data_IF_046626544975
#
_entry.id   IF_046626544975
#
_cell.length_a   1.000
_cell.length_b   1.000
_cell.length_c   1.000
_cell.angle_alpha   90.00
_cell.angle_beta   90.00
_cell.angle_gamma   90.00
#
_symmetry.space_group_name_H-M   'P 1'
#
loop_
_entity.id
_entity.type
_entity.pdbx_description
1 polymer ?
#
# COMPACT_ATOMS: atom_id res chain seq x y z
N UNK A 1 44.98 17.63 -32.96
CA UNK A 1 43.55 17.91 -33.08
C UNK A 1 42.53 17.33 -32.40
N UNK A 2 41.64 18.59 -32.33
CA UNK A 2 40.25 18.52 -32.26
C UNK A 2 39.53 17.10 -31.94
N UNK A 3 38.92 17.26 -30.03
CA UNK A 3 37.84 16.47 -30.29
C UNK A 3 36.75 17.29 -30.88
N UNK A 4 35.15 17.18 -30.21
CA UNK A 4 34.67 16.14 -29.39
C UNK A 4 33.36 16.76 -29.73
N UNK A 5 32.22 15.63 -28.98
CA UNK A 5 30.79 16.02 -29.14
C UNK A 5 30.06 14.99 -27.77
N UNK A 6 29.87 15.26 -26.89
CA UNK A 6 28.59 16.31 -25.85
C UNK A 6 27.59 14.70 -26.12
N UNK A 7 26.86 14.17 -25.24
CA UNK A 7 26.45 15.05 -23.87
C UNK A 7 24.96 14.26 -23.79
N UNK A 8 24.68 13.85 -22.60
CA UNK A 8 23.01 13.36 -22.63
C UNK A 8 22.44 12.67 -21.62
N UNK A 9 22.64 13.49 -20.53
CA UNK A 9 21.72 13.04 -19.11
C UNK A 9 20.40 12.52 -19.13
N UNK A 10 20.31 11.33 -18.90
CA UNK A 10 19.45 10.59 -18.65
C UNK A 10 18.47 10.86 -16.73
N UNK A 11 17.84 11.75 -16.47
CA UNK A 11 17.18 11.78 -15.72
C UNK A 11 15.62 11.31 -16.07
N UNK A 12 15.60 10.12 -15.29
CA UNK A 12 14.48 9.48 -15.54
C UNK A 12 13.56 9.80 -13.94
N UNK A 13 12.93 10.71 -14.59
CA UNK A 13 11.64 11.29 -13.73
C UNK A 13 11.09 10.03 -12.94
N UNK A 14 11.18 9.96 -11.57
CA UNK A 14 10.05 9.27 -10.65
C UNK A 14 9.08 9.37 -10.18
N UNK A 15 7.96 9.67 -10.30
CA UNK A 15 6.68 9.96 -10.24
C UNK A 15 5.73 9.06 -9.81
N UNK A 16 5.11 9.53 -8.37
CA UNK A 16 4.31 9.13 -7.76
C UNK A 16 3.74 7.75 -6.45
N UNK A 17 4.34 8.39 -5.51
CA UNK A 17 3.27 7.92 -4.46
C UNK A 17 2.82 8.97 -3.57
N UNK A 18 3.04 10.03 -3.97
CA UNK A 18 2.48 11.64 -3.39
C UNK A 18 2.08 12.62 -4.02
N UNK A 19 0.77 12.04 -4.88
CA UNK A 19 -0.64 13.17 -5.19
C UNK A 19 -1.51 13.18 -4.71
N UNK A 20 -1.39 14.45 -3.73
CA UNK A 20 -2.98 14.88 -3.54
C UNK A 20 -3.75 15.44 -4.52
N UNK A 21 -4.81 15.33 -4.74
CA UNK A 21 -5.94 15.82 -5.79
C UNK A 21 -5.60 17.37 -6.46
N UNK A 22 -5.23 17.93 -7.18
CA UNK A 22 -5.82 19.17 -8.37
C UNK A 22 -6.30 18.48 -9.31
N UNK A 23 -7.01 18.33 -9.93
CA UNK A 23 -7.18 18.11 -11.52
C UNK A 23 -7.02 19.88 -12.19
N UNK A 24 -6.43 20.45 -13.12
CA UNK A 24 -6.58 21.13 -14.29
C UNK A 24 -7.61 21.17 -15.27
N UNK A 25 -8.80 21.32 -15.25
CA UNK A 25 -9.61 21.32 -16.87
C UNK A 25 -9.11 22.63 -17.72
N UNK A 26 -8.31 21.72 -18.58
CA UNK A 26 -7.85 22.95 -19.49
C UNK A 26 -8.79 22.33 -21.05
N UNK A 27 -10.02 23.33 -20.94
CA UNK A 27 -10.37 23.23 -22.22
C UNK A 27 -9.66 23.71 -23.48
N UNK A 28 -9.22 23.26 -24.33
CA UNK A 28 -8.31 23.52 -25.80
C UNK A 28 -9.47 23.55 -27.20
N UNK A 29 -10.26 24.56 -27.39
CA UNK A 29 -10.91 24.72 -28.44
C UNK A 29 -10.05 24.72 -29.40
N UNK A 30 -10.20 23.41 -30.36
CA UNK A 30 -9.67 23.40 -31.90
C UNK A 30 -10.59 23.32 -32.82
N UNK A 31 -11.09 24.23 -33.55
CA UNK A 31 -12.24 24.08 -34.53
C UNK A 31 -11.43 23.32 -35.60
N UNK A 32 -11.88 22.52 -35.77
CA UNK A 32 -11.72 21.47 -36.79
C UNK A 32 -13.47 20.90 -37.91
N UNK A 33 -13.74 21.78 -39.02
CA UNK A 33 -15.42 21.25 -39.21
C UNK A 33 -14.58 20.11 -39.75
N UNK A 34 -15.09 18.91 -39.40
CA UNK A 34 -15.48 17.61 -40.24
C UNK A 34 -17.05 17.58 -39.64
N UNK A 35 -17.38 17.00 -41.17
CA UNK A 35 -18.57 16.25 -41.40
C UNK A 35 -19.34 16.08 -41.08
N UNK A 36 -20.43 16.03 -40.55
CA UNK A 36 -21.03 15.11 -39.67
C UNK A 36 -22.47 14.42 -40.62
N UNK A 37 -21.94 12.82 -40.87
CA UNK A 37 -22.80 12.05 -41.21
C UNK A 37 -23.84 11.26 -40.02
N UNK A 38 -24.55 11.44 -40.57
CA UNK A 38 -25.72 11.25 -39.23
C UNK A 38 -25.66 9.49 -38.78
N UNK A 39 -25.02 9.22 -37.56
CA UNK A 39 -24.84 8.16 -36.80
C UNK A 39 -26.04 8.41 -35.72
N UNK A 40 -27.15 8.10 -35.63
CA UNK A 40 -28.08 7.78 -34.50
C UNK A 40 -27.72 7.03 -33.72
N UNK A 41 -26.63 6.22 -33.87
CA UNK A 41 -26.53 4.83 -32.44
C UNK A 41 -25.11 5.51 -31.79
N UNK A 42 -24.72 6.89 -32.52
CA UNK A 42 -23.87 7.43 -31.06
C UNK A 42 -24.97 8.08 -30.32
N UNK A 43 -25.84 8.53 -30.39
CA UNK A 43 -26.40 9.54 -30.17
C UNK A 43 -27.75 8.48 -28.99
N UNK A 44 -27.95 7.71 -28.90
CA UNK A 44 -28.78 6.89 -28.03
C UNK A 44 -28.02 6.02 -26.84
N UNK A 45 -26.29 5.69 -27.68
CA UNK A 45 -25.46 5.64 -26.67
C UNK A 45 -25.40 6.34 -25.63
N UNK A 46 -24.84 7.85 -26.18
CA UNK A 46 -24.48 8.88 -25.19
C UNK A 46 -25.63 9.07 -24.05
N UNK A 47 -26.92 9.20 -24.55
CA UNK A 47 -28.39 9.01 -23.82
C UNK A 47 -28.45 8.03 -22.50
N UNK A 48 -27.91 6.47 -22.97
CA UNK A 48 -27.66 5.86 -21.98
C UNK A 48 -26.17 5.71 -20.96
N UNK A 49 -25.38 6.47 -21.70
CA UNK A 49 -24.77 6.63 -20.24
C UNK A 49 -24.71 8.22 -19.39
N UNK A 50 -25.67 9.18 -20.27
CA UNK A 50 -25.65 10.14 -19.60
C UNK A 50 -26.94 9.69 -18.09
N UNK A 51 -27.42 8.73 -18.42
CA UNK A 51 -28.78 8.26 -17.81
C UNK A 51 -27.95 7.23 -16.54
N UNK A 52 -27.10 6.34 -16.57
CA UNK A 52 -25.97 5.97 -15.41
C UNK A 52 -25.33 6.42 -14.59
N UNK A 53 -24.02 7.44 -15.51
CA UNK A 53 -24.00 8.69 -14.58
C UNK A 53 -24.97 9.69 -13.71
N UNK A 54 -25.80 9.92 -14.00
CA UNK A 54 -27.56 10.33 -13.70
C UNK A 54 -27.56 9.16 -11.85
N UNK A 55 -27.26 8.02 -12.34
CA UNK A 55 -28.17 7.19 -11.58
C UNK A 55 -26.80 7.19 -10.14
N UNK A 56 -25.73 7.28 -10.62
CA UNK A 56 -24.65 6.97 -9.70
C UNK A 56 -24.54 8.00 -8.79
N UNK A 57 -24.84 9.49 -9.43
CA UNK A 57 -24.60 10.77 -8.61
C UNK A 57 -25.60 10.46 -7.83
N UNK A 58 -26.93 10.34 -7.96
CA UNK A 58 -28.33 9.61 -7.16
C UNK A 58 -27.68 9.30 -5.86
N UNK A 59 -27.45 8.12 -6.38
CA UNK A 59 -26.63 6.85 -5.49
C UNK A 59 -25.84 7.80 -4.20
N UNK A 60 -24.51 8.31 -5.18
CA UNK A 60 -23.82 8.81 -4.06
C UNK A 60 -24.16 9.87 -3.12
N UNK A 61 -25.58 10.76 -3.46
CA UNK A 61 -25.85 11.50 -2.88
C UNK A 61 -26.51 10.91 -1.32
N UNK A 62 -27.26 9.85 -1.78
CA UNK A 62 -27.81 9.16 -1.11
C UNK A 62 -27.01 8.85 0.14
N UNK A 63 -26.13 8.00 -0.58
CA UNK A 63 -24.83 7.63 0.74
C UNK A 63 -24.35 8.99 1.63
N UNK A 64 -24.06 10.25 0.91
CA UNK A 64 -23.83 11.29 1.65
C UNK A 64 -24.18 11.22 3.02
N UNK A 65 -25.80 11.98 2.55
CA UNK A 65 -26.62 12.00 2.99
C UNK A 65 -26.73 11.05 4.42
N UNK A 66 -27.25 9.70 4.11
CA UNK A 66 -26.92 8.64 5.27
C UNK A 66 -25.61 8.57 6.38
N UNK A 67 -24.34 8.77 5.63
CA UNK A 67 -23.47 8.92 6.39
C UNK A 67 -23.70 9.98 7.20
N UNK A 68 -23.89 11.40 6.51
CA UNK A 68 -24.35 12.32 8.12
C UNK A 68 -24.89 12.48 8.67
N UNK A 69 -25.97 11.77 8.75
CA UNK A 69 -27.17 11.03 9.65
C UNK A 69 -26.54 10.11 10.59
N UNK A 70 -25.62 9.13 10.29
CA UNK A 70 -25.20 8.10 11.17
C UNK A 70 -24.01 9.16 12.17
N UNK A 71 -23.46 9.71 11.44
CA UNK A 71 -22.54 10.85 12.16
C UNK A 71 -23.58 11.67 13.42
N UNK A 72 -24.25 12.48 13.03
CA UNK A 72 -25.57 12.74 13.72
C UNK A 72 -25.55 12.07 14.80
N UNK A 73 -26.40 11.09 14.67
CA UNK A 73 -26.68 10.19 15.33
C UNK A 73 -25.53 8.92 17.14
N UNK A 74 -24.44 9.35 16.50
CA UNK A 74 -23.30 8.97 16.99
C UNK A 74 -22.14 10.01 17.91
N UNK A 75 -22.82 11.20 17.42
CA UNK A 75 -21.94 12.31 17.78
C UNK A 75 -22.38 12.93 18.81
N UNK A 76 -22.77 12.67 19.86
CA UNK A 76 -23.26 13.36 21.29
C UNK A 76 -22.25 12.73 22.25
N UNK A 77 -21.24 12.08 23.05
CA UNK A 77 -20.70 11.63 23.89
C UNK A 77 -19.25 12.36 24.11
N UNK A 78 -19.33 13.51 24.06
CA UNK A 78 -17.90 14.09 24.28
C UNK A 78 -18.39 14.45 25.76
N UNK A 79 -17.93 13.97 27.02
CA UNK A 79 -17.90 14.63 27.89
C UNK A 79 -16.85 14.84 28.81
N UNK A 80 -16.47 16.38 28.56
CA UNK A 80 -15.60 16.96 29.41
C UNK A 80 -14.28 16.54 30.74
N UNK A 81 -13.68 16.27 31.27
CA UNK A 81 -13.17 16.48 32.71
C UNK A 81 -11.28 17.10 32.13
N UNK A 82 -11.04 18.25 32.68
CA UNK A 82 -9.72 18.57 32.92
C UNK A 82 -9.49 18.37 34.76
N UNK A 83 -9.09 17.73 34.99
CA UNK A 83 -7.95 18.23 36.43
C UNK A 83 -6.73 17.46 36.25
N UNK A 84 -5.76 18.49 36.92
CA UNK A 84 -4.32 18.31 37.28
C UNK A 84 -4.33 18.08 38.33
N UNK A 85 -3.22 17.32 38.97
CA UNK A 85 -2.29 17.07 39.88
C UNK A 85 -0.87 15.76 39.75
N UNK A 86 -0.03 16.60 40.01
CA UNK A 86 1.51 16.22 39.86
C UNK A 86 2.29 15.08 40.81
N UNK A 87 3.31 14.51 40.89
CA UNK A 87 4.05 14.64 42.07
C UNK A 87 5.08 12.50 41.74
N UNK A 88 6.18 13.31 41.48
CA UNK A 88 7.10 12.15 40.97
C UNK A 88 7.50 11.37 41.90
N UNK A 89 7.44 9.77 41.95
CA UNK A 89 8.31 8.64 42.29
C UNK A 89 8.93 7.72 41.03
N UNK A 90 9.66 7.97 40.29
CA UNK A 90 11.11 7.58 41.42
C UNK A 90 11.58 5.88 40.56
N UNK A 91 12.65 6.15 39.53
CA UNK A 91 13.54 5.02 38.87
C UNK A 91 13.80 3.50 39.31
N UNK A 92 13.35 2.69 38.68
CA UNK A 92 13.65 1.36 38.33
C UNK A 92 14.09 1.26 36.76
N UNK A 93 15.40 0.94 36.60
CA UNK A 93 15.95 0.40 35.10
C UNK A 93 15.17 -0.84 34.56
N UNK A 94 15.02 -0.71 33.48
CA UNK A 94 15.90 -2.23 32.43
C UNK A 94 15.30 -2.11 31.33
N UNK A 95 15.71 -1.68 30.28
CA UNK A 95 15.87 -1.73 28.46
C UNK A 95 14.44 -2.40 28.05
N UNK A 96 13.85 -2.39 27.03
CA UNK A 96 13.02 -2.59 26.65
C UNK A 96 13.00 -1.87 25.52
N UNK A 97 13.63 -2.41 23.95
CA UNK A 97 13.58 -1.35 22.74
C UNK A 97 12.35 -0.55 22.45
N UNK A 98 12.83 0.35 21.49
CA UNK A 98 11.54 1.15 21.52
C UNK A 98 10.94 0.82 20.21
N UNK A 99 9.49 1.13 20.52
CA UNK A 99 8.78 0.24 19.51
C UNK A 99 7.45 -0.52 20.15
N UNK A 100 7.10 -1.10 21.12
CA UNK A 100 6.37 -1.73 22.27
C UNK A 100 4.98 -0.51 22.27
N UNK A 101 4.23 -0.17 21.76
CA UNK A 101 2.99 0.12 22.28
C UNK A 101 2.03 -0.91 22.85
N UNK A 102 2.19 -0.89 24.23
CA UNK A 102 1.41 -2.07 24.65
C UNK A 102 0.22 -1.72 24.81
N UNK A 103 -0.75 -2.56 23.89
CA UNK A 103 -2.27 -2.47 23.72
C UNK A 103 -2.63 -3.31 22.58
N UNK A 104 -2.76 -4.04 21.80
CA UNK A 104 -3.41 -4.58 20.87
C UNK A 104 -2.25 -6.44 20.50
N UNK A 105 -3.20 -7.27 20.65
CA UNK A 105 -2.09 -8.34 20.55
C UNK A 105 -2.07 -8.01 18.51
N UNK A 106 -0.89 -8.26 18.47
CA UNK A 106 -0.47 -8.62 16.65
C UNK A 106 -0.94 -9.90 16.31
N UNK A 107 -1.28 -10.22 15.45
CA UNK A 107 -1.50 -11.44 14.89
C UNK A 107 -0.30 -11.89 13.74
N UNK A 108 0.43 -10.96 13.43
CA UNK A 108 1.61 -11.60 13.16
C UNK A 108 3.14 -11.87 13.95
N UNK A 109 3.17 -10.56 15.54
CA UNK A 109 3.55 -11.62 15.96
C UNK A 109 3.30 -12.70 16.74
N UNK A 110 2.43 -13.05 16.91
CA UNK A 110 1.77 -14.46 17.11
C UNK A 110 2.28 -15.76 16.41
N UNK A 111 2.11 -15.10 15.17
CA UNK A 111 2.84 -16.24 14.15
C UNK A 111 4.50 -16.59 13.85
N UNK A 112 5.10 -14.92 13.86
CA UNK A 112 6.39 -15.31 14.28
C UNK A 112 6.79 -15.48 15.41
N UNK A 113 6.29 -15.76 16.51
CA UNK A 113 6.74 -16.35 17.76
C UNK A 113 6.33 -18.07 17.93
N UNK A 114 6.13 -18.31 16.88
CA UNK A 114 5.68 -19.76 16.67
C UNK A 114 4.27 -20.89 17.93
N UNK A 115 3.48 -18.82 18.40
CA UNK A 115 2.58 -19.72 19.36
C UNK A 115 0.88 -19.79 18.17
N UNK A 116 1.25 -19.17 16.79
CA UNK A 116 -0.29 -19.66 16.39
C UNK A 116 -0.23 -21.00 15.96
N UNK A 117 -1.25 -22.10 16.64
CA UNK A 117 -0.70 -23.56 15.58
C UNK A 117 -0.92 -23.60 14.56
N UNK A 118 -2.13 -22.68 13.91
CA UNK A 118 -2.76 -22.78 12.56
C UNK A 118 -2.20 -22.20 10.94
N UNK A 119 -0.99 -22.12 11.72
CA UNK A 119 -0.28 -21.00 10.76
C UNK A 119 0.93 -21.95 10.10
N UNK A 120 1.36 -22.73 9.28
CA UNK A 120 2.44 -23.35 9.06
C UNK A 120 3.51 -22.68 7.86
N UNK A 121 4.88 -23.04 8.47
CA UNK A 121 5.77 -21.91 8.18
C UNK A 121 6.24 -22.31 7.45
N UNK A 122 6.54 -21.65 5.74
CA UNK A 122 7.29 -22.23 4.64
C UNK A 122 8.62 -21.87 4.76
N UNK A 123 9.15 -21.38 5.80
CA UNK A 123 10.51 -20.57 6.11
C UNK A 123 10.87 -19.75 7.26
N UNK A 124 11.73 -19.82 8.04
CA UNK A 124 12.03 -19.29 9.72
C UNK A 124 13.26 -19.59 9.48
N UNK A 125 14.04 -17.98 10.01
CA UNK A 125 15.18 -18.07 10.55
C UNK A 125 15.13 -17.32 11.59
N UNK A 126 16.65 -16.92 12.61
CA UNK A 126 16.32 -15.97 13.62
C UNK A 126 15.98 -14.38 13.50
N UNK A 127 15.60 -14.19 12.10
CA UNK A 127 14.77 -12.56 11.98
C UNK A 127 13.42 -12.61 11.37
N UNK A 128 13.41 -13.59 10.40
CA UNK A 128 12.21 -13.98 9.80
C UNK A 128 11.47 -14.60 9.57
N UNK A 129 10.07 -14.68 9.15
CA UNK A 129 9.12 -16.08 8.87
C UNK A 129 8.77 -15.84 7.51
N UNK A 130 8.70 -16.71 6.95
CA UNK A 130 7.47 -16.52 5.65
C UNK A 130 6.47 -17.88 5.91
N UNK A 131 5.23 -17.53 5.74
CA UNK A 131 3.54 -18.27 5.37
C UNK A 131 2.88 -17.82 4.03
N UNK A 132 2.05 -18.60 4.11
CA UNK A 132 1.32 -18.49 3.04
C UNK A 132 0.07 -17.83 3.39
N UNK A 133 -0.18 -16.70 2.90
CA UNK A 133 -1.69 -15.84 2.40
C UNK A 133 -2.81 -16.85 2.90
N UNK A 134 -3.46 -16.31 3.59
CA UNK A 134 -4.95 -17.16 4.03
C UNK A 134 -5.68 -16.86 2.95
N UNK A 135 -6.00 -15.67 2.07
CA UNK A 135 -6.54 -15.15 0.95
C UNK A 135 -5.69 -15.42 -0.30
N UNK A 136 -5.12 -16.18 -0.53
CA UNK A 136 -3.82 -16.18 -1.83
C UNK A 136 -4.68 -15.80 -3.26
N UNK A 137 -3.89 -14.70 -3.32
CA UNK A 137 -4.25 -13.62 -4.95
C UNK A 137 -3.86 -14.48 -6.34
N UNK A 138 -3.22 -15.38 -6.22
CA UNK A 138 -2.67 -16.75 -6.69
C UNK A 138 -1.75 -17.65 -6.65
N UNK A 139 -1.31 -18.69 -7.53
CA UNK A 139 -1.19 -20.01 -6.64
C UNK A 139 -0.01 -19.97 -5.81
N UNK A 140 0.96 -19.09 -5.75
CA UNK A 140 1.91 -18.53 -4.90
C UNK A 140 1.59 -17.27 -4.39
N UNK A 141 1.40 -17.27 -2.88
CA UNK A 141 1.19 -16.11 -2.63
C UNK A 141 1.55 -15.71 -0.96
N UNK A 142 2.52 -15.77 -0.76
CA UNK A 142 3.33 -15.44 0.48
C UNK A 142 3.25 -14.58 1.23
N UNK A 143 3.82 -14.27 2.46
CA UNK A 143 3.69 -13.51 2.90
C UNK A 143 5.38 -13.25 4.18
N UNK A 144 6.40 -12.46 3.85
CA UNK A 144 7.67 -12.42 4.03
C UNK A 144 7.30 -11.43 5.88
N UNK A 145 7.67 -12.02 6.53
CA UNK A 145 7.60 -11.00 7.87
C UNK A 145 8.62 -11.18 8.83
N UNK A 146 8.87 -9.71 8.97
CA UNK A 146 10.00 -9.63 10.42
C UNK A 146 9.20 -9.90 11.44
N UNK A 147 10.32 -10.83 12.20
CA UNK A 147 9.64 -10.92 13.69
C UNK A 147 10.11 -9.64 14.58
N UNK A 148 10.49 -8.79 14.32
CA UNK A 148 10.62 -7.22 14.84
C UNK A 148 9.12 -6.71 14.68
N UNK A 149 8.37 -6.18 15.36
CA UNK A 149 7.36 -5.52 15.18
C UNK A 149 7.52 -3.85 14.45
N UNK A 150 7.26 -3.74 13.44
CA UNK A 150 7.23 -2.51 12.21
C UNK A 150 6.05 -2.66 11.65
N UNK A 151 5.27 -0.95 12.61
CA UNK A 151 4.09 -0.91 12.41
C UNK A 151 3.43 -1.27 10.24
N UNK A 152 4.30 -0.60 9.79
CA UNK A 152 4.55 -0.62 7.87
C UNK A 152 5.66 -0.10 7.38
N UNK A 153 5.43 -0.22 6.11
CA UNK A 153 6.36 0.31 5.11
C UNK A 153 7.34 1.82 5.57
N UNK A 154 5.95 2.90 5.52
CA UNK A 154 5.96 4.01 6.50
C UNK A 154 6.90 4.18 7.56
N UNK A 155 6.99 3.57 8.79
CA UNK A 155 8.00 3.54 9.50
C UNK A 155 9.79 3.65 9.45
N UNK A 156 9.49 3.15 7.80
CA UNK A 156 10.70 2.55 8.01
C UNK A 156 12.11 3.96 7.18
N UNK A 157 13.10 3.72 7.72
CA UNK A 157 14.05 4.99 7.04
C UNK A 157 15.05 4.12 6.67
N UNK A 158 16.33 5.26 5.81
CA UNK A 158 17.44 4.86 5.56
C UNK A 158 17.92 3.78 5.58
N UNK A 159 18.07 3.99 6.95
CA UNK A 159 19.22 2.63 7.65
C UNK A 159 18.19 1.26 7.65
N UNK A 160 17.02 0.85 7.19
CA UNK A 160 15.76 -0.10 7.39
C UNK A 160 16.18 -0.53 5.53
N UNK A 161 16.73 -0.20 5.11
CA UNK A 161 16.97 -0.78 3.13
C UNK A 161 17.40 -2.03 3.58
N UNK A 162 18.39 -2.17 4.10
CA UNK A 162 18.84 -3.94 4.30
C UNK A 162 17.76 -4.64 4.32
N UNK A 163 16.92 -4.52 5.69
CA UNK A 163 16.06 -5.37 6.06
C UNK A 163 15.42 -5.61 4.65
N UNK A 164 14.43 -4.66 4.34
CA UNK A 164 13.56 -4.78 2.98
C UNK A 164 14.30 -5.29 1.86
N UNK A 165 15.52 -5.20 1.36
CA UNK A 165 16.22 -6.15 0.48
C UNK A 165 16.35 -7.75 1.27
N UNK A 166 16.53 -7.92 2.20
CA UNK A 166 16.61 -9.21 2.88
C UNK A 166 15.16 -9.68 2.17
N UNK A 167 13.83 -9.45 2.98
CA UNK A 167 12.56 -9.37 3.00
C UNK A 167 12.59 -9.74 1.25
N UNK A 168 13.03 -9.38 0.25
CA UNK A 168 13.07 -9.54 -1.02
C UNK A 168 13.31 -10.83 -1.53
N UNK A 169 14.98 -10.94 -1.06
CA UNK A 169 15.99 -12.29 -1.04
C UNK A 169 15.27 -13.97 -0.50
N UNK A 170 14.79 -13.82 0.65
CA UNK A 170 13.79 -14.24 1.57
C UNK A 170 12.78 -14.79 0.34
N UNK A 171 11.88 -14.06 -0.33
CA UNK A 171 10.63 -13.97 -0.40
C UNK A 171 10.87 -14.89 -1.97
N UNK A 172 11.86 -14.11 -2.56
CA UNK A 172 12.62 -14.99 -4.10
C UNK A 172 12.74 -16.44 -4.24
N UNK A 173 13.85 -16.67 -2.77
CA UNK A 173 14.52 -18.04 -2.34
C UNK A 173 13.08 -18.75 -1.99
N UNK A 174 12.27 -18.64 -0.86
CA UNK A 174 11.42 -19.71 -1.23
C UNK A 174 10.13 -19.81 -2.08
N UNK A 175 9.93 -18.58 -2.96
CA UNK A 175 9.48 -18.72 -4.46
C UNK A 175 9.71 -20.12 -4.80
N UNK A 176 11.03 -19.74 -5.43
CA UNK A 176 11.49 -20.52 -6.10
C UNK A 176 11.58 -22.21 -5.59
N UNK A 177 12.05 -22.54 -3.96
CA UNK A 177 12.26 -23.89 -3.23
C UNK A 177 10.48 -24.43 -3.81
N UNK A 178 9.86 -23.77 -3.58
CA UNK A 178 8.34 -24.47 -3.93
C UNK A 178 7.42 -24.20 -4.95
N UNK A 179 8.29 -24.09 -5.76
CA UNK A 179 8.25 -24.06 -7.74
C UNK A 179 7.93 -22.85 -8.36
N UNK A 180 7.96 -22.38 -7.82
CA UNK A 180 7.36 -20.63 -8.15
C UNK A 180 8.02 -20.20 -9.23
N UNK A 181 8.01 -18.79 -10.41
CA UNK A 181 8.62 -18.66 -11.45
C UNK A 181 8.96 -17.02 -10.98
N UNK A 182 10.02 -16.39 -11.11
CA UNK A 182 10.45 -15.29 -11.07
C UNK A 182 9.91 -13.88 -12.26
N UNK A 183 9.70 -14.75 -13.36
CA UNK A 183 9.20 -14.08 -14.77
C UNK A 183 8.02 -13.49 -14.44
N UNK A 184 6.56 -13.70 -13.91
CA UNK A 184 5.65 -13.02 -13.29
C UNK A 184 5.40 -12.89 -11.71
N UNK A 185 6.41 -11.86 -11.29
CA UNK A 185 6.81 -12.25 -9.94
C UNK A 185 6.00 -10.64 -9.87
N UNK A 186 5.41 -10.20 -8.32
CA UNK A 186 4.40 -9.42 -8.26
C UNK A 186 5.11 -9.08 -6.47
N UNK A 187 5.79 -7.98 -6.08
CA UNK A 187 6.48 -7.98 -4.68
C UNK A 187 5.54 -6.97 -4.29
N UNK A 188 5.69 -6.45 -3.38
CA UNK A 188 5.41 -5.48 -2.61
C UNK A 188 4.81 -5.25 -1.07
N UNK A 189 4.20 -3.78 -0.76
CA UNK A 189 3.36 -3.71 0.54
C UNK A 189 1.96 -3.36 0.28
N UNK A 190 1.14 -3.53 1.14
CA UNK A 190 -0.01 -2.28 1.34
C UNK A 190 0.35 -1.35 1.60
N UNK A 191 -0.23 -0.59 1.28
CA UNK A 191 -0.13 1.01 2.16
C UNK A 191 -0.77 1.71 2.82
N UNK A 192 -0.50 2.15 3.52
CA UNK A 192 -1.45 2.47 5.13
C UNK A 192 -2.40 4.17 4.29
N UNK A 193 -3.15 3.79 4.31
CA UNK A 193 -4.32 3.25 5.87
C UNK A 193 -4.42 1.90 4.89
N UNK A 194 -4.51 1.52 3.63
CA UNK A 194 -5.54 0.32 3.26
C UNK A 194 -3.96 -1.27 3.45
N UNK A 195 -3.86 -0.98 5.13
CA UNK A 195 -3.59 -2.42 5.33
C UNK A 195 -4.05 -3.05 6.27
N UNK A 196 -4.32 -4.33 5.79
CA UNK A 196 -5.47 -5.28 6.71
C UNK A 196 -4.81 -5.73 8.28
N UNK A 197 -2.97 -5.85 8.23
CA UNK A 197 -2.52 -6.00 9.62
C UNK A 197 -1.58 -4.90 9.67
N UNK A 198 -1.70 -4.28 10.50
CA UNK A 198 -0.38 -3.42 11.28
C UNK A 198 0.64 -4.29 11.63
N UNK A 199 1.45 -4.72 10.55
CA UNK A 199 2.89 -5.38 11.32
C UNK A 199 3.60 -5.10 9.63
N UNK A 200 5.02 -4.78 9.36
CA UNK A 200 5.42 -4.83 8.00
C UNK A 200 5.24 -6.57 7.56
N UNK A 201 4.99 -6.60 6.28
CA UNK A 201 4.69 -8.05 5.55
C UNK A 201 4.80 -7.77 4.19
N UNK A 202 5.63 -8.41 3.31
CA UNK A 202 6.32 -8.02 1.81
C UNK A 202 5.25 -9.25 1.33
N UNK A 203 3.98 -9.09 0.64
CA UNK A 203 3.94 -9.88 -0.78
C UNK A 203 4.68 -10.27 -1.52
N UNK A 204 4.59 -11.99 -1.71
CA UNK A 204 5.55 -12.33 -2.79
C UNK A 204 3.93 -12.71 -3.85
N UNK A 205 3.99 -12.40 -4.65
CA UNK A 205 2.79 -13.47 -5.81
C UNK A 205 3.10 -13.53 -7.11
N UNK A 206 2.83 -14.72 -7.23
CA UNK A 206 3.65 -15.90 -8.62
C UNK A 206 2.56 -17.04 -8.95
N UNK A 207 2.28 -17.37 -9.94
CA UNK A 207 2.54 -16.04 -11.23
C UNK A 207 1.55 -15.41 -11.18
N UNK A 208 1.40 -13.81 -11.97
CA UNK A 208 0.45 -12.92 -11.97
C UNK A 208 -0.42 -13.27 -13.05
N UNK A 209 -0.87 -14.04 -13.86
CA UNK A 209 -1.47 -14.31 -15.10
C UNK A 209 -2.67 -15.41 -14.10
N UNK A 210 -2.35 -15.69 -13.31
CA UNK A 210 -2.81 -16.42 -12.58
C UNK A 210 -4.12 -15.89 -11.43
N UNK A 211 -3.81 -14.45 -11.43
CA UNK A 211 -4.86 -13.78 -10.28
C UNK A 211 -5.76 -13.07 -10.90
N UNK A 212 -6.91 -13.26 -10.38
CA UNK A 212 -8.34 -12.87 -10.45
C UNK A 212 -8.42 -11.34 -10.95
N UNK A 213 -9.63 -10.81 -11.78
CA UNK A 213 -9.47 -9.81 -12.10
C UNK A 213 -9.61 -8.35 -11.11
N UNK A 214 -10.08 -9.13 -9.91
CA UNK A 214 -10.10 -7.98 -8.86
C UNK A 214 -8.64 -7.97 -7.38
N UNK A 215 -8.13 -8.93 -8.14
CA UNK A 215 -6.52 -9.14 -7.29
C UNK A 215 -5.87 -8.17 -7.97
N UNK A 216 -5.78 -8.27 -9.44
CA UNK A 216 -4.93 -7.66 -10.52
C UNK A 216 -5.12 -6.12 -10.13
N UNK A 217 -6.55 -5.49 -9.96
CA UNK A 217 -6.60 -4.18 -9.62
C UNK A 217 -5.84 -4.05 -8.12
N UNK A 218 -6.13 -4.59 -7.37
CA UNK A 218 -5.41 -4.64 -6.11
C UNK A 218 -4.33 -4.25 -5.72
N UNK A 219 -3.45 -5.21 -6.43
CA UNK A 219 -1.75 -5.24 -6.35
C UNK A 219 -1.50 -4.82 -8.15
N UNK A 220 -2.10 -3.54 -7.98
CA UNK A 220 -1.24 -2.85 -9.10
C UNK A 220 -0.20 -1.77 -9.22
N UNK A 221 0.55 -1.38 -9.31
CA UNK A 221 1.57 -0.55 -9.28
C UNK A 221 0.74 1.29 -9.45
N UNK A 222 0.78 2.08 -8.43
CA UNK A 222 0.60 2.90 -8.63
C UNK A 222 -0.83 3.07 -7.68
N UNK A 223 -1.16 2.25 -7.72
CA UNK A 223 -2.72 1.88 -6.76
C UNK A 223 -2.75 2.69 -5.16
N UNK A 224 -3.91 3.01 -4.90
CA UNK A 224 -3.60 4.05 -4.05
C UNK A 224 -3.49 2.65 -2.60
N UNK A 225 -4.02 1.18 -3.03
CA UNK A 225 -3.62 0.04 -2.14
C UNK A 225 -2.13 -0.92 -1.91
N UNK A 226 -1.59 -0.52 -3.16
CA UNK A 226 -0.42 -1.51 -2.73
C UNK A 226 1.46 -0.76 -3.75
N UNK A 227 1.87 -0.90 -3.03
CA UNK A 227 3.56 -0.28 -3.24
C UNK A 227 4.44 -0.89 -3.35
N UNK A 228 4.25 -1.27 -4.66
CA UNK A 228 5.73 -1.96 -5.14
C UNK A 228 7.29 -2.19 -4.52
N UNK A 229 8.03 -2.58 -4.11
CA UNK A 229 9.37 -2.50 -3.62
C UNK A 229 10.30 -1.54 -4.18
N UNK A 230 10.03 -1.67 -5.60
CA UNK A 230 11.19 -0.49 -5.71
C UNK A 230 10.86 0.97 -5.27
N UNK A 231 9.61 1.12 -5.99
CA UNK A 231 8.62 2.64 -4.87
C UNK A 231 8.82 2.59 -3.52
N UNK A 232 8.38 1.50 -3.04
CA UNK A 232 8.99 1.78 -1.16
C UNK A 232 10.22 1.64 -1.05
N UNK A 233 11.56 1.55 -1.23
CA UNK A 233 12.81 1.79 -1.68
C UNK A 233 13.23 3.35 -1.50
N UNK A 234 12.57 3.56 -2.96
CA UNK A 234 12.54 5.33 -3.21
C UNK A 234 11.80 6.49 -2.56
N UNK A 235 10.97 5.60 -1.58
CA UNK A 235 10.00 6.60 -0.53
C UNK A 235 11.00 6.36 0.38
N UNK A 236 11.63 5.03 0.96
CA UNK A 236 12.57 5.45 2.28
C UNK A 236 13.76 6.26 2.16
N UNK A 237 14.13 5.96 0.98
CA UNK A 237 15.82 6.97 0.52
C UNK A 237 15.42 8.28 0.93
N UNK A 238 13.76 9.10 0.28
CA UNK A 238 13.79 10.17 0.00
C UNK A 238 13.21 11.18 1.63
N UNK A 239 12.72 9.84 2.37
CA UNK A 239 12.15 10.25 3.80
C UNK A 239 13.55 10.54 4.82
N UNK A 240 14.68 10.07 4.62
CA UNK A 240 15.94 10.58 5.11
C UNK A 240 16.68 11.62 4.81
N UNK A 241 15.94 11.76 3.25
CA UNK A 241 17.12 13.25 3.03
C UNK A 241 16.38 14.73 3.67
N UNK A 242 15.02 14.46 3.83
CA UNK A 242 14.47 15.32 4.37
C UNK A 242 14.99 16.01 5.51
N UNK A 243 15.35 17.69 5.78
CA UNK A 243 15.86 18.18 6.55
C UNK A 243 15.49 18.16 8.25
N UNK A 244 14.16 18.07 8.22
CA UNK A 244 13.08 18.09 9.41
C UNK A 244 12.91 16.81 9.93
N UNK A 245 13.96 15.80 9.73
CA UNK A 245 13.74 14.33 10.73
C UNK A 245 14.34 14.54 11.65
#
# INVERSE_FOLDING_TARGET
RSGPYSGGSLLREVKLCERRHKFPVAFLFGTGTAHVENNVFVWVYLEKVAALVGEVARVAALLARWAYGVRRLVGNFASDSSLTMGGAVGKLFSNAPPGSEQGTPCLFCNIASAKDPNTTLLYQDEEYVVFRDIHPASTHHYLVVPKMHIRSVKGLTPADIPLVRRLIDIGQQVLLEKGGTLDSLRMGFHWPPFTSINHLHLHIISPMEQMSTLSKVIYMPGSAWFCPVDDAIAYIERTGTSPDA
#
